data_IF_304668612440
#
_entry.id   IF_304668612440
#
_cell.length_a   1.000
_cell.length_b   1.000
_cell.length_c   1.000
_cell.angle_alpha   90.00
_cell.angle_beta   90.00
_cell.angle_gamma   90.00
#
_symmetry.space_group_name_H-M   'P 1'
#
loop_
_entity.id
_entity.type
_entity.pdbx_description
1 polymer ?
#
# COMPACT_ATOMS: atom_id res chain seq x y z
N UNK A 1 -5.79 -19.28 18.11
CA UNK A 1 -4.40 -19.06 18.36
C UNK A 1 -3.86 -17.53 17.23
N UNK A 2 -3.45 -16.95 17.63
CA UNK A 2 -2.92 -15.73 17.03
C UNK A 2 -1.92 -16.37 15.75
N UNK A 3 -2.44 -16.05 14.41
CA UNK A 3 -1.17 -16.64 13.61
C UNK A 3 0.07 -16.29 13.70
N UNK A 4 1.31 -16.50 12.82
CA UNK A 4 2.48 -15.61 13.06
C UNK A 4 2.27 -14.33 13.16
N UNK A 5 1.44 -14.32 11.32
CA UNK A 5 1.68 -12.97 11.32
C UNK A 5 0.94 -11.77 12.27
N UNK A 6 0.01 -12.56 12.65
CA UNK A 6 -0.74 -11.54 13.87
C UNK A 6 0.10 -11.15 14.95
N UNK A 7 1.19 -12.29 15.51
CA UNK A 7 2.15 -12.24 16.30
C UNK A 7 3.19 -11.36 16.23
N UNK A 8 3.73 -11.31 15.46
CA UNK A 8 4.37 -10.12 14.87
C UNK A 8 3.81 -8.59 14.84
N UNK A 9 2.67 -8.70 13.77
CA UNK A 9 1.57 -7.16 14.26
C UNK A 9 1.66 -6.53 15.31
N UNK A 10 1.12 -7.81 16.67
CA UNK A 10 1.03 -7.38 17.74
C UNK A 10 2.45 -6.85 19.24
N UNK A 11 3.36 -7.38 18.13
CA UNK A 11 4.93 -6.84 18.64
C UNK A 11 4.95 -5.79 18.07
N UNK A 12 4.51 -5.49 17.16
CA UNK A 12 5.20 -3.90 16.78
C UNK A 12 4.75 -2.95 17.17
N UNK A 13 3.19 -3.27 17.30
CA UNK A 13 2.42 -2.12 17.96
C UNK A 13 2.54 -1.98 19.93
N UNK A 14 2.96 -3.05 20.24
CA UNK A 14 3.87 -2.74 21.82
C UNK A 14 4.92 -2.60 22.17
N UNK A 15 5.83 -2.62 20.86
CA UNK A 15 7.00 -2.25 20.95
C UNK A 15 7.87 -0.91 20.38
N UNK A 16 6.40 0.03 19.81
CA UNK A 16 6.54 0.97 19.20
C UNK A 16 7.93 1.02 17.47
N UNK A 17 6.87 -0.17 17.18
CA UNK A 17 7.67 0.17 15.73
C UNK A 17 6.51 0.72 14.92
N UNK A 18 5.35 0.33 14.80
CA UNK A 18 4.64 1.09 13.69
C UNK A 18 3.09 1.02 14.62
N UNK A 19 2.39 1.83 13.98
CA UNK A 19 0.54 1.47 14.50
C UNK A 19 0.11 2.28 13.34
N UNK A 20 -1.63 1.67 13.28
CA UNK A 20 -2.47 2.14 12.68
C UNK A 20 -2.67 3.55 12.89
N UNK A 21 -2.43 4.66 11.48
CA UNK A 21 -2.86 5.77 12.05
C UNK A 21 -3.90 6.53 12.18
N UNK A 22 -3.67 7.45 12.85
CA UNK A 22 -4.95 8.31 13.63
C UNK A 22 -6.04 6.90 14.20
N UNK A 23 -5.63 6.12 15.18
CA UNK A 23 -6.18 4.87 15.51
C UNK A 23 -6.89 5.14 16.56
N UNK A 24 -7.29 6.43 17.28
CA UNK A 24 -7.96 7.38 18.22
C UNK A 24 -9.34 7.61 17.30
N UNK A 25 -9.53 7.95 16.20
CA UNK A 25 -10.25 8.51 15.54
C UNK A 25 -10.91 7.58 14.35
N UNK A 26 -10.60 5.80 14.56
CA UNK A 26 -11.29 5.07 14.19
C UNK A 26 -10.29 4.46 13.25
N UNK A 27 -8.90 5.42 12.90
CA UNK A 27 -8.39 4.99 12.18
C UNK A 27 -7.88 4.92 10.35
N UNK A 28 -7.36 5.15 9.35
CA UNK A 28 -6.98 5.22 7.46
C UNK A 28 -6.55 3.82 7.53
N UNK A 29 -7.22 3.13 6.75
CA UNK A 29 -6.62 2.56 5.95
C UNK A 29 -5.78 2.61 5.26
N UNK A 30 -4.55 1.80 5.28
CA UNK A 30 -3.29 2.00 4.51
C UNK A 30 -2.29 2.26 4.76
N UNK A 31 -2.60 3.30 5.93
CA UNK A 31 -1.86 4.44 6.68
C UNK A 31 -1.27 4.11 8.10
N UNK A 32 0.41 4.26 7.82
CA UNK A 32 0.56 3.85 8.98
C UNK A 32 1.76 5.25 9.67
N UNK A 33 1.86 5.00 11.53
CA UNK A 33 3.15 5.71 11.71
C UNK A 33 3.90 4.92 12.42
N UNK A 34 5.60 5.37 12.01
CA UNK A 34 6.14 5.01 12.93
C UNK A 34 6.48 5.82 14.30
N UNK A 35 6.52 4.87 15.42
CA UNK A 35 7.05 4.90 16.78
C UNK A 35 8.68 5.25 16.92
N UNK A 36 8.58 5.29 18.35
CA UNK A 36 10.21 5.70 18.47
C UNK A 36 11.36 4.58 17.81
N UNK A 37 10.73 3.47 17.88
CA UNK A 37 11.93 1.87 17.33
C UNK A 37 11.57 1.75 16.08
N UNK A 38 10.73 2.04 15.53
CA UNK A 38 10.46 2.38 13.93
C UNK A 38 10.92 3.04 12.81
N UNK A 39 11.07 4.44 13.82
CA UNK A 39 11.81 5.88 12.78
C UNK A 39 13.12 5.67 12.53
N UNK A 40 13.85 4.67 14.04
CA UNK A 40 15.30 4.37 13.60
C UNK A 40 15.71 3.45 12.98
N UNK A 41 14.62 2.53 12.83
CA UNK A 41 14.56 1.15 12.11
C UNK A 41 14.83 1.49 10.62
N UNK A 42 13.66 2.11 10.26
CA UNK A 42 13.05 3.02 8.65
C UNK A 42 14.56 3.69 8.09
N UNK A 43 14.56 4.77 9.22
CA UNK A 43 16.02 5.61 8.99
C UNK A 43 17.39 4.77 8.80
N UNK A 44 17.88 3.36 9.45
CA UNK A 44 18.97 2.60 9.02
C UNK A 44 18.82 1.83 8.06
N UNK A 45 17.48 1.54 7.59
CA UNK A 45 17.39 0.43 6.09
C UNK A 45 17.50 1.73 5.34
N UNK A 46 17.22 3.02 5.27
CA UNK A 46 16.99 3.87 3.86
C UNK A 46 18.49 4.28 4.36
N UNK A 47 19.32 4.68 5.18
CA UNK A 47 21.00 4.59 5.11
C UNK A 47 21.86 3.82 4.57
N UNK A 48 21.37 2.42 4.82
CA UNK A 48 22.18 1.58 4.27
C UNK A 48 21.99 1.05 2.73
N UNK A 49 20.68 1.33 2.51
CA UNK A 49 20.44 1.08 0.79
C UNK A 49 20.95 2.83 0.26
N UNK A 50 20.99 3.59 1.06
CA UNK A 50 22.06 4.92 -0.08
C UNK A 50 23.00 4.29 -0.03
N UNK A 51 24.15 3.75 1.14
CA UNK A 51 25.49 4.00 1.46
C UNK A 51 25.74 2.76 -0.14
N UNK A 52 24.93 1.61 -0.16
CA UNK A 52 25.34 0.96 -0.65
C UNK A 52 24.93 0.90 -2.57
N UNK A 53 23.93 2.05 -2.17
CA UNK A 53 23.35 2.02 -4.03
C UNK A 53 24.00 3.31 -4.34
N UNK A 54 24.26 4.41 -3.55
CA UNK A 54 24.80 5.78 -4.26
C UNK A 54 26.31 6.01 -3.89
N UNK A 55 26.66 5.73 -2.81
CA UNK A 55 27.99 6.27 -1.87
C UNK A 55 29.05 5.19 -2.69
N UNK A 56 28.44 3.80 -2.83
CA UNK A 56 29.44 2.68 -3.41
C UNK A 56 29.88 2.31 -4.80
N UNK A 57 28.96 2.94 -5.51
CA UNK A 57 28.96 2.81 -6.85
C UNK A 57 29.55 4.17 -7.78
N UNK A 58 29.85 4.00 -8.56
CA UNK A 58 30.65 5.00 -9.08
C UNK A 58 29.61 5.53 -10.38
N UNK A 59 28.08 4.43 -10.81
CA UNK A 59 27.63 4.45 -12.11
C UNK A 59 26.11 5.13 -11.52
N UNK A 60 25.50 5.91 -10.19
CA UNK A 60 24.54 5.79 -9.66
C UNK A 60 24.58 7.75 -8.93
N UNK A 61 23.92 8.17 -9.47
CA UNK A 61 23.31 9.99 -8.48
C UNK A 61 22.36 9.71 -7.45
N UNK A 62 22.67 10.68 -6.87
CA UNK A 62 21.54 10.69 -5.75
C UNK A 62 20.78 11.80 -6.49
N UNK A 63 19.44 11.83 -6.27
CA UNK A 63 18.18 12.96 -6.52
C UNK A 63 17.74 12.65 -5.44
N UNK A 64 17.01 14.44 -5.01
CA UNK A 64 15.82 14.28 -4.26
C UNK A 64 14.68 15.07 -5.21
N UNK A 65 13.62 15.18 -5.47
CA UNK A 65 12.86 15.91 -6.21
C UNK A 65 11.53 15.57 -5.65
N UNK A 66 10.85 17.17 -5.70
CA UNK A 66 9.48 17.32 -5.99
C UNK A 66 8.43 15.79 -5.84
N UNK A 67 7.29 16.10 -4.48
CA UNK A 67 6.35 15.14 -4.87
C UNK A 67 5.54 15.87 -5.39
N UNK A 68 5.07 17.15 -5.87
CA UNK A 68 4.11 17.49 -6.39
C UNK A 68 4.77 17.97 -7.90
N UNK A 69 3.89 17.06 -9.20
CA UNK A 69 4.35 17.24 -10.24
C UNK A 69 3.54 17.81 -11.04
N UNK A 70 3.63 18.53 -12.39
CA UNK A 70 2.46 18.93 -13.42
C UNK A 70 2.10 17.79 -13.86
N UNK A 71 0.80 17.81 -14.20
CA UNK A 71 -0.08 16.90 -15.01
C UNK A 71 0.48 16.26 -16.36
N UNK A 72 1.09 17.01 -16.92
CA UNK A 72 1.96 16.65 -18.15
C UNK A 72 3.16 15.52 -18.22
N UNK A 73 3.72 15.69 -17.26
CA UNK A 73 4.96 14.40 -16.44
C UNK A 73 4.31 13.05 -16.59
N UNK A 74 3.21 13.02 -16.19
CA UNK A 74 2.11 11.83 -15.96
C UNK A 74 1.52 11.09 -16.89
N UNK A 75 1.41 12.45 -18.32
CA UNK A 75 0.54 12.07 -18.88
C UNK A 75 1.73 11.02 -20.15
N UNK A 76 2.84 11.96 -20.29
CA UNK A 76 4.04 11.35 -21.10
C UNK A 76 5.01 10.10 -20.66
N UNK A 77 4.59 9.82 -18.98
CA UNK A 77 4.76 8.74 -18.84
C UNK A 77 4.15 7.88 -18.62
N UNK A 78 2.92 7.69 -19.16
CA UNK A 78 1.63 6.88 -19.35
C UNK A 78 1.02 6.99 -18.05
N UNK A 79 1.47 7.17 -17.05
CA UNK A 79 0.64 6.91 -16.10
C UNK A 79 -1.26 7.20 -15.86
N UNK A 80 -1.59 8.47 -16.73
CA UNK A 80 -2.72 9.07 -16.72
C UNK A 80 -3.34 7.47 -17.18
N UNK A 81 -3.32 6.87 -18.35
CA UNK A 81 -4.31 5.89 -18.83
C UNK A 81 -3.93 4.53 -18.63
N UNK A 82 -2.52 4.28 -17.60
CA UNK A 82 -2.26 2.80 -17.52
C UNK A 82 -2.32 2.58 -16.15
N UNK A 83 -2.05 3.23 -15.15
CA UNK A 83 -1.85 3.29 -13.64
C UNK A 83 -3.10 3.45 -12.83
N UNK A 84 -3.94 2.24 -13.33
CA UNK A 84 -5.14 1.80 -12.63
C UNK A 84 -5.45 0.81 -12.49
N UNK A 85 -5.95 -0.07 -11.17
CA UNK A 85 -6.66 -0.82 -10.99
C UNK A 85 -8.09 -1.28 -11.59
N UNK A 86 -8.54 -2.52 -12.26
CA UNK A 86 -9.89 -2.12 -12.62
C UNK A 86 -10.61 -3.08 -11.26
N UNK A 87 -11.54 -1.88 -10.72
CA UNK A 87 -12.78 -2.52 -9.79
C UNK A 87 -13.67 -2.37 -9.88
N UNK A 88 -14.52 -3.48 -9.67
CA UNK A 88 -15.66 -4.18 -9.76
C UNK A 88 -16.95 -4.09 -8.11
N UNK A 89 -17.73 -3.39 -8.49
CA UNK A 89 -18.71 -3.11 -7.67
C UNK A 89 -19.99 -4.38 -7.27
N UNK A 90 -20.44 -5.16 -6.38
CA UNK A 90 -21.53 -6.19 -6.50
C UNK A 90 -22.71 -5.21 -6.12
N UNK A 91 -23.69 -5.48 -7.07
CA UNK A 91 -24.65 -4.92 -7.15
C UNK A 91 -25.92 -5.39 -6.43
N UNK A 92 -25.64 -6.46 -5.56
CA UNK A 92 -26.29 -6.81 -4.18
C UNK A 92 -25.80 -6.24 -2.70
N UNK A 93 -24.62 -6.63 -2.66
CA UNK A 93 -24.13 -5.97 -0.97
C UNK A 93 -23.54 -4.51 -1.47
N UNK A 94 -23.57 -4.56 -2.04
CA UNK A 94 -22.62 -2.76 -2.63
C UNK A 94 -21.42 -2.66 -2.53
N UNK A 95 -20.60 -3.71 -1.67
CA UNK A 95 -19.02 -3.82 -1.78
C UNK A 95 -18.39 -3.76 -3.18
N UNK A 96 -17.30 -2.94 -3.06
CA UNK A 96 -15.74 -3.22 -3.59
C UNK A 96 -14.96 -3.62 -3.99
N UNK A 97 -14.92 -4.45 -5.18
CA UNK A 97 -13.50 -5.51 -5.41
C UNK A 97 -12.39 -5.21 -5.83
N UNK A 98 -11.51 -5.11 -5.74
CA UNK A 98 -10.56 -5.48 -7.38
C UNK A 98 -10.61 -6.38 -7.96
N UNK A 99 -10.82 -6.38 -9.18
CA UNK A 99 -11.32 -7.26 -10.09
C UNK A 99 -10.09 -8.56 -10.24
N UNK A 100 -8.76 -8.52 -10.29
CA UNK A 100 -7.44 -9.23 -10.10
C UNK A 100 -7.13 -10.43 -9.04
N UNK A 101 -8.03 -9.44 -7.23
CA UNK A 101 -8.31 -9.99 -6.27
C UNK A 101 -9.50 -10.84 -6.27
N UNK A 102 -10.20 -10.75 -7.18
CA UNK A 102 -11.29 -12.01 -7.40
C UNK A 102 -11.03 -13.07 -7.62
N UNK A 103 -11.30 -14.36 -6.81
CA UNK A 103 -10.79 -15.82 -7.30
C UNK A 103 -11.62 -16.30 -8.62
N UNK A 104 -12.98 -16.13 -8.54
CA UNK A 104 -14.11 -16.01 -9.43
C UNK A 104 -14.74 -14.91 -9.90
N UNK A 105 -14.18 -13.98 -11.45
CA UNK A 105 -15.37 -13.31 -11.56
C UNK A 105 -16.55 -13.04 -11.73
N UNK A 106 -17.46 -14.24 -11.75
CA UNK A 106 -18.73 -14.39 -11.60
C UNK A 106 -19.47 -14.38 -9.73
N UNK A 107 -18.39 -14.34 -9.37
CA UNK A 107 -18.78 -14.87 -7.85
C UNK A 107 -18.65 -13.84 -6.86
N UNK A 108 -19.60 -12.96 -6.05
CA UNK A 108 -18.93 -12.00 -5.19
C UNK A 108 -18.62 -13.01 -3.71
N UNK A 109 -17.09 -12.27 -3.21
CA UNK A 109 -16.33 -13.03 -2.56
C UNK A 109 -17.20 -12.85 -1.24
N UNK A 110 -17.82 -11.84 -0.59
CA UNK A 110 -19.30 -11.06 0.40
C UNK A 110 -20.26 -12.25 0.59
N UNK A 111 -21.03 -11.99 -0.48
CA UNK A 111 -22.18 -12.34 -0.38
C UNK A 111 -22.37 -13.66 -1.37
N UNK A 112 -21.62 -14.08 -2.05
CA UNK A 112 -22.18 -15.45 -2.85
C UNK A 112 -22.71 -15.23 -4.14
N UNK A 113 -23.45 -13.58 -4.08
CA UNK A 113 -24.31 -13.75 -5.73
C UNK A 113 -23.29 -14.08 -6.53
N UNK A 114 -24.03 -15.03 -7.65
CA UNK A 114 -23.29 -14.90 -8.93
C UNK A 114 -23.99 -13.82 -10.29
N UNK A 115 -22.92 -13.66 -10.97
CA UNK A 115 -22.58 -12.65 -12.06
C UNK A 115 -23.59 -11.16 -11.82
N UNK A 116 -23.42 -10.68 -10.52
CA UNK A 116 -23.86 -9.71 -9.92
C UNK A 116 -22.90 -8.36 -9.83
N UNK A 117 -21.65 -8.79 -10.42
CA UNK A 117 -20.63 -7.83 -10.59
C UNK A 117 -21.02 -6.34 -11.57
N UNK A 118 -20.63 -5.07 -11.74
CA UNK A 118 -21.01 -4.42 -12.81
C UNK A 118 -19.50 -4.27 -13.86
N UNK A 119 -19.33 -3.30 -14.59
CA UNK A 119 -18.37 -3.75 -16.00
C UNK A 119 -17.28 -2.95 -14.80
N UNK A 120 -16.17 -2.90 -15.25
CA UNK A 120 -14.91 -2.57 -14.65
C UNK A 120 -14.22 -1.29 -15.45
#
# INVERSE_FOLDING_TARGET
MPDEFDQVVNLCKRRGFVFPSAEIYGGFRSTYDYGPVGVLALRNVKAAWWRSMVQLRSDVVGLDAAILSPPAIWEASGHLSNFTDPLVDCKQCQERFRLDQVDDPHTCPKCKATDSFTEA
#
